data_IF_395600971756
#
_entry.id   IF_395600971756
#
_cell.length_a   1.000
_cell.length_b   1.000
_cell.length_c   1.000
_cell.angle_alpha   90.00
_cell.angle_beta   90.00
_cell.angle_gamma   90.00
#
_symmetry.space_group_name_H-M   'P 1'
#
loop_
_entity.id
_entity.type
_entity.pdbx_description
1 polymer ?
#
# COMPACT_ATOMS: atom_id res chain seq x y z
N UNK A 1 -7.82 -15.80 33.11
CA UNK A 1 -8.62 -14.59 33.60
C UNK A 1 -8.44 -12.91 33.55
N UNK A 2 -6.81 -12.24 34.07
CA UNK A 2 -6.68 -11.37 33.77
C UNK A 2 -6.42 -11.15 32.94
N UNK A 3 -5.55 -11.78 31.95
CA UNK A 3 -4.53 -11.32 30.42
C UNK A 3 -5.88 -10.95 29.53
N UNK A 4 -7.32 -12.30 29.34
CA UNK A 4 -7.92 -12.25 28.50
C UNK A 4 -8.92 -10.13 28.91
N UNK A 5 -9.20 -10.17 30.03
CA UNK A 5 -9.27 -8.81 30.24
C UNK A 5 -8.98 -7.48 30.16
N UNK A 6 -7.69 -8.00 29.70
CA UNK A 6 -6.68 -6.63 29.52
C UNK A 6 -6.89 -6.90 28.06
N UNK A 7 -6.29 -7.88 27.81
CA UNK A 7 -6.67 -8.11 25.45
C UNK A 7 -7.91 -7.04 25.28
N UNK A 8 -9.52 -7.18 26.13
CA UNK A 8 -10.68 -6.90 25.84
C UNK A 8 -10.27 -5.19 25.76
N UNK A 9 -9.86 -4.91 27.03
CA UNK A 9 -10.02 -3.04 27.12
C UNK A 9 -9.28 -2.62 26.03
N UNK A 10 -8.31 -3.17 25.83
CA UNK A 10 -6.95 -2.50 24.83
C UNK A 10 -7.71 -2.82 23.51
N UNK A 11 -8.51 -3.88 22.70
CA UNK A 11 -9.25 -4.05 22.07
C UNK A 11 -10.34 -2.68 21.87
N UNK A 12 -11.26 -2.33 23.28
CA UNK A 12 -11.85 -0.99 22.72
C UNK A 12 -11.19 0.10 23.16
N UNK A 13 -10.18 0.12 23.46
CA UNK A 13 -9.02 1.78 23.30
C UNK A 13 -9.18 1.88 21.92
N UNK A 14 -8.49 0.64 20.99
CA UNK A 14 -7.97 0.71 20.11
C UNK A 14 -9.10 0.88 18.93
N UNK A 15 -10.38 0.39 19.52
CA UNK A 15 -11.52 0.51 18.35
C UNK A 15 -12.06 2.05 18.81
N UNK A 16 -11.97 3.04 20.12
CA UNK A 16 -12.33 4.22 20.08
C UNK A 16 -10.99 4.98 19.83
N UNK A 17 -9.96 4.98 19.63
CA UNK A 17 -8.74 5.42 18.67
C UNK A 17 -8.97 5.58 17.41
N UNK A 18 -9.25 3.95 16.27
CA UNK A 18 -9.76 4.33 15.13
C UNK A 18 -11.09 5.18 14.94
N UNK A 19 -11.72 5.15 15.90
CA UNK A 19 -13.53 5.66 15.37
C UNK A 19 -13.13 6.80 15.53
N UNK A 20 -12.20 7.67 16.78
CA UNK A 20 -11.70 8.90 16.42
C UNK A 20 -11.26 9.79 15.07
N UNK A 21 -10.03 8.68 14.54
CA UNK A 21 -9.40 9.43 13.52
C UNK A 21 -9.60 8.80 11.95
N UNK A 22 -11.04 7.68 11.80
CA UNK A 22 -11.56 7.75 10.81
C UNK A 22 -12.70 8.86 10.51
N UNK A 23 -13.10 9.11 11.55
CA UNK A 23 -14.20 10.60 11.64
C UNK A 23 -13.53 11.48 10.68
N UNK A 24 -12.08 11.72 11.76
CA UNK A 24 -11.40 13.28 10.82
C UNK A 24 -10.78 12.68 9.73
N UNK A 25 -10.52 11.29 9.03
CA UNK A 25 -9.81 11.26 7.79
C UNK A 25 -10.85 11.38 6.75
N UNK A 26 -12.24 11.09 7.19
CA UNK A 26 -13.36 10.80 6.03
C UNK A 26 -14.24 12.36 6.16
N UNK A 27 -13.83 12.99 7.27
CA UNK A 27 -14.47 14.37 7.53
C UNK A 27 -14.77 15.40 6.30
N UNK A 28 -15.48 15.69 5.08
CA UNK A 28 -15.54 16.11 4.04
C UNK A 28 -14.85 18.16 4.76
N UNK A 29 -14.53 18.68 5.31
CA UNK A 29 -15.21 19.70 6.14
C UNK A 29 -13.44 20.13 6.02
N UNK A 30 -12.51 18.99 6.45
CA UNK A 30 -11.22 19.43 6.57
C UNK A 30 -10.68 19.20 5.35
N UNK A 31 -9.30 20.06 5.15
CA UNK A 31 -8.67 19.97 3.77
C UNK A 31 -7.60 18.73 4.15
N UNK A 32 -6.90 18.79 3.22
CA UNK A 32 -5.86 17.28 3.09
C UNK A 32 -5.05 17.65 4.00
N UNK A 33 -4.23 18.77 4.32
CA UNK A 33 -3.21 19.66 4.76
C UNK A 33 -3.69 19.59 6.44
N UNK A 34 -5.05 20.14 6.75
CA UNK A 34 -5.43 19.60 8.32
C UNK A 34 -5.79 18.70 8.64
N UNK A 35 -5.90 17.54 7.90
CA UNK A 35 -5.80 16.14 8.15
C UNK A 35 -4.17 15.55 8.24
N UNK A 36 -3.46 15.75 7.49
CA UNK A 36 -1.87 15.20 7.69
C UNK A 36 -1.23 15.38 8.91
N UNK A 37 -1.67 16.55 10.14
CA UNK A 37 -1.13 16.28 11.14
C UNK A 37 -1.67 14.92 12.69
N UNK A 38 -2.93 14.78 12.20
CA UNK A 38 -3.67 13.45 12.75
C UNK A 38 -3.63 12.39 12.57
N UNK A 39 -3.50 12.23 10.88
CA UNK A 39 -2.99 11.06 10.48
C UNK A 39 -1.59 10.60 11.13
N UNK A 40 -0.50 11.24 11.35
CA UNK A 40 0.58 11.52 11.58
C UNK A 40 0.54 11.00 12.77
N UNK A 41 -0.32 11.50 13.88
CA UNK A 41 -0.40 10.88 15.49
C UNK A 41 -1.26 9.56 15.24
N UNK A 42 -2.07 9.65 14.53
CA UNK A 42 -2.89 8.07 14.59
C UNK A 42 -1.71 6.94 14.16
N UNK A 43 -1.39 7.09 13.40
CA UNK A 43 0.32 6.61 13.11
C UNK A 43 0.90 5.82 13.79
N UNK A 44 1.65 7.29 14.31
CA UNK A 44 2.37 7.35 15.89
C UNK A 44 2.00 6.34 16.61
N UNK A 45 0.66 6.52 17.31
CA UNK A 45 0.26 5.87 18.63
C UNK A 45 0.32 4.64 17.89
N UNK A 46 -0.26 3.85 17.01
CA UNK A 46 -0.58 2.46 16.47
C UNK A 46 0.97 2.19 16.89
N UNK A 47 1.74 2.63 15.69
CA UNK A 47 3.61 1.90 16.17
C UNK A 47 3.82 1.71 17.51
N UNK A 48 3.59 3.04 18.39
CA UNK A 48 3.82 2.66 19.92
C UNK A 48 3.30 1.74 20.55
N UNK A 49 1.86 0.94 20.32
CA UNK A 49 0.99 0.53 20.71
C UNK A 49 2.33 -1.35 20.01
N UNK A 50 2.16 -1.12 19.04
CA UNK A 50 3.04 -2.36 18.25
C UNK A 50 4.38 -2.53 19.24
N UNK A 51 5.19 -1.71 19.36
CA UNK A 51 6.50 -2.15 20.29
C UNK A 51 6.27 -2.20 22.21
N UNK A 52 4.96 -1.34 22.61
CA UNK A 52 4.74 -1.54 23.74
C UNK A 52 3.98 -3.23 24.19
N UNK A 53 3.21 -3.65 23.18
CA UNK A 53 3.09 -5.04 22.70
C UNK A 53 4.24 -6.25 22.81
N UNK A 54 4.89 -5.77 22.29
CA UNK A 54 6.28 -6.49 21.76
C UNK A 54 5.83 -8.03 20.43
N UNK A 55 4.72 -7.12 19.62
CA UNK A 55 4.15 -8.35 18.72
C UNK A 55 5.61 -8.57 17.94
N UNK A 56 5.28 -10.34 18.10
CA UNK A 56 6.09 -10.98 17.21
C UNK A 56 5.83 -11.40 16.02
N UNK A 57 7.05 -11.71 15.66
CA UNK A 57 6.35 -11.91 13.49
C UNK A 57 5.35 -13.34 13.31
N UNK A 58 5.74 -14.39 14.59
CA UNK A 58 4.67 -15.30 14.39
C UNK A 58 3.62 -15.26 15.14
N UNK A 59 3.42 -13.87 16.11
CA UNK A 59 1.50 -13.64 16.08
C UNK A 59 0.91 -12.74 14.96
N UNK A 60 1.86 -12.41 13.95
CA UNK A 60 1.59 -11.46 12.93
C UNK A 60 1.10 -12.57 11.69
N UNK A 61 1.71 -13.54 11.59
CA UNK A 61 1.37 -14.86 11.02
C UNK A 61 0.02 -15.53 11.43
N UNK A 62 0.05 -15.63 12.71
CA UNK A 62 -1.02 -16.14 12.93
C UNK A 62 -2.35 -14.96 13.23
N UNK A 63 -2.36 -14.31 12.84
CA UNK A 63 -3.69 -12.67 12.91
C UNK A 63 -3.95 -13.07 11.36
N UNK A 64 -3.00 -12.96 10.06
CA UNK A 64 -2.81 -13.21 8.87
C UNK A 64 -3.90 -14.11 8.54
N UNK A 65 -3.50 -15.11 8.86
CA UNK A 65 -4.14 -16.78 8.23
C UNK A 65 -5.48 -16.65 9.13
N UNK A 66 -5.58 -16.18 10.25
CA UNK A 66 -7.25 -15.99 10.81
C UNK A 66 -7.88 -15.04 10.26
N UNK A 67 -7.36 -14.20 9.17
CA UNK A 67 -7.91 -12.91 9.03
C UNK A 67 -8.59 -12.98 7.21
N UNK A 68 -9.84 -12.39 7.42
CA UNK A 68 -10.19 -12.37 5.95
C UNK A 68 -9.85 -11.70 5.31
N UNK A 69 -8.86 -11.92 4.49
CA UNK A 69 -8.51 -11.19 3.57
C UNK A 69 -7.80 -11.95 2.04
N UNK A 70 -8.45 -11.18 1.44
CA UNK A 70 -9.03 -11.77 -0.24
C UNK A 70 -8.05 -10.65 -0.81
N UNK A 71 -7.50 -11.15 -1.98
CA UNK A 71 -7.35 -10.87 -3.29
C UNK A 71 -7.82 -9.89 -4.22
N UNK A 72 -8.20 -8.87 -5.20
CA UNK A 72 -9.50 -8.71 -5.93
C UNK A 72 -8.96 -9.97 -7.23
N UNK A 73 -10.08 -10.21 -8.04
CA UNK A 73 -10.10 -11.16 -8.61
C UNK A 73 -9.07 -10.60 -9.91
N UNK A 74 -8.42 -12.16 -10.25
CA UNK A 74 -7.60 -12.18 -11.35
C UNK A 74 -5.92 -11.85 -10.57
N UNK A 75 -5.90 -11.02 -9.92
CA UNK A 75 -4.68 -11.02 -9.37
C UNK A 75 -3.83 -11.35 -8.68
N UNK A 76 -3.45 -12.77 -8.33
CA UNK A 76 -2.97 -13.62 -8.61
C UNK A 76 -2.35 -14.11 -9.62
N UNK A 77 -3.33 -13.93 -10.89
CA UNK A 77 -2.80 -14.46 -12.16
C UNK A 77 -1.80 -13.18 -12.76
N UNK A 78 -1.86 -12.12 -12.57
CA UNK A 78 -1.12 -10.90 -12.88
C UNK A 78 -0.03 -11.19 -11.86
N UNK A 79 0.33 -11.46 -10.68
CA UNK A 79 1.66 -11.65 -9.75
C UNK A 79 2.26 -12.61 -10.46
N UNK A 80 1.33 -13.67 -11.15
CA UNK A 80 2.41 -15.04 -11.52
C UNK A 80 2.68 -14.89 -12.91
N UNK A 81 1.95 -13.93 -13.71
CA UNK A 81 2.62 -13.50 -14.91
C UNK A 81 3.71 -12.43 -15.11
N UNK A 82 3.40 -11.43 -14.00
CA UNK A 82 5.08 -10.33 -13.76
C UNK A 82 6.23 -11.52 -13.39
N UNK A 83 5.63 -12.10 -12.28
CA UNK A 83 7.01 -13.47 -11.79
C UNK A 83 7.26 -14.20 -13.06
N UNK A 84 6.98 -14.41 -13.65
CA UNK A 84 7.16 -15.54 -15.06
C UNK A 84 8.31 -14.63 -16.60
N UNK A 85 7.34 -13.40 -16.07
CA UNK A 85 8.69 -12.60 -17.55
C UNK A 85 9.08 -12.06 -16.72
N UNK A 86 9.94 -11.79 -15.44
CA UNK A 86 10.87 -11.58 -14.87
C UNK A 86 10.83 -9.73 -14.65
N UNK A 87 9.51 -9.03 -14.56
CA UNK A 87 9.22 -7.92 -14.54
C UNK A 87 9.09 -7.28 -12.90
N UNK A 88 9.98 -6.54 -12.52
CA UNK A 88 9.54 -5.93 -10.85
C UNK A 88 8.01 -5.53 -10.91
N UNK A 89 7.97 -6.31 -9.60
CA UNK A 89 6.28 -5.71 -8.83
C UNK A 89 6.47 -4.98 -7.37
N UNK A 90 6.46 -3.58 -7.85
CA UNK A 90 6.39 -2.73 -6.38
C UNK A 90 5.13 -2.79 -5.74
N UNK A 91 5.28 -3.29 -4.37
CA UNK A 91 3.60 -3.34 -3.94
C UNK A 91 4.72 -2.26 -2.86
N UNK A 92 3.36 -0.69 -3.14
CA UNK A 92 3.51 0.29 -2.23
C UNK A 92 2.16 0.39 -1.01
N UNK A 93 2.02 0.45 0.11
CA UNK A 93 1.08 0.43 0.84
C UNK A 93 1.40 1.20 2.44
N UNK A 94 0.50 2.40 2.72
CA UNK A 94 1.17 2.89 3.63
C UNK A 94 0.64 2.02 4.87
N UNK A 95 0.06 0.42 4.53
CA UNK A 95 -0.48 -0.30 5.77
C UNK A 95 1.02 -0.67 6.14
N UNK A 96 1.05 -1.79 7.00
CA UNK A 96 1.76 -2.79 7.85
C UNK A 96 2.59 -3.48 6.49
N UNK A 97 3.68 -3.62 6.37
CA UNK A 97 4.39 -4.34 5.28
C UNK A 97 4.49 -5.71 6.14
N UNK A 98 4.56 -6.17 6.81
CA UNK A 98 4.74 -7.52 7.40
C UNK A 98 3.61 -8.67 7.48
N UNK A 99 2.15 -7.98 7.00
CA UNK A 99 1.59 -8.40 6.89
C UNK A 99 0.78 -8.73 5.52
N UNK A 100 1.32 -7.88 4.37
CA UNK A 100 1.19 -8.20 3.47
C UNK A 100 2.36 -9.14 2.61
N UNK A 101 3.75 -9.12 3.40
CA UNK A 101 4.53 -10.32 3.20
C UNK A 101 3.72 -12.20 3.57
N UNK A 102 3.61 -11.88 4.88
CA UNK A 102 3.04 -13.18 4.81
C UNK A 102 1.64 -13.59 4.53
N UNK A 103 0.40 -12.46 4.00
CA UNK A 103 -0.44 -12.68 3.27
C UNK A 103 -0.02 -13.44 1.97
N UNK A 104 0.77 -12.67 0.93
CA UNK A 104 1.57 -12.93 -0.47
C UNK A 104 2.16 -14.32 -0.03
N UNK A 105 2.69 -14.89 1.07
CA UNK A 105 3.28 -16.16 0.90
C UNK A 105 2.38 -17.09 1.39
N UNK A 106 1.33 -17.14 1.91
CA UNK A 106 -0.04 -17.69 2.53
C UNK A 106 -0.72 -17.91 0.98
N UNK A 107 -0.83 -17.34 0.55
CA UNK A 107 -1.65 -17.26 -1.17
C UNK A 107 -1.23 -17.65 -2.31
N UNK A 108 0.26 -17.58 -2.36
CA UNK A 108 1.32 -17.88 -3.47
C UNK A 108 2.30 -18.88 -3.23
N UNK A 109 2.12 -19.37 -1.93
CA UNK A 109 2.71 -20.34 -1.58
C UNK A 109 4.32 -20.01 -0.96
N UNK A 110 5.20 -18.99 -2.43
CA UNK A 110 6.28 -18.18 -2.07
C UNK A 110 6.44 -16.40 -2.25
N UNK A 111 7.30 -15.88 -2.08
CA UNK A 111 6.93 -14.18 -2.53
C UNK A 111 7.74 -14.67 -4.01
N UNK A 112 7.76 -14.32 -5.22
CA UNK A 112 8.57 -14.12 -6.64
C UNK A 112 9.05 -13.58 -6.27
N UNK A 113 10.80 -13.22 -6.12
CA UNK A 113 11.61 -12.74 -6.17
C UNK A 113 11.61 -11.35 -7.09
N UNK A 114 10.98 -10.93 -8.10
CA UNK A 114 10.97 -9.89 -8.41
C UNK A 114 9.63 -9.02 -7.84
N UNK A 115 8.81 -9.35 -6.52
CA UNK A 115 8.12 -8.78 -5.96
C UNK A 115 8.80 -7.35 -4.49
N UNK A 116 8.96 -6.08 -4.95
CA UNK A 116 9.42 -5.68 -3.70
C UNK A 116 7.91 -4.99 -3.09
N UNK A 117 7.86 -5.12 -1.60
CA UNK A 117 7.29 -4.32 -0.90
C UNK A 117 7.60 -2.97 -0.35
N UNK A 118 7.54 -1.88 -0.76
CA UNK A 118 7.46 -0.81 0.01
C UNK A 118 6.39 -0.21 1.31
N UNK A 119 6.40 -0.52 2.76
CA UNK A 119 5.36 -0.56 3.24
C UNK A 119 5.98 -0.14 4.70
N UNK A 120 5.43 0.34 5.89
CA UNK A 120 5.57 0.51 6.97
C UNK A 120 6.15 -0.54 7.48
N UNK A 121 7.48 -1.19 7.16
CA UNK A 121 7.86 -2.84 8.10
C UNK A 121 8.22 -2.57 9.35
N UNK A 122 7.51 -3.31 9.97
CA UNK A 122 8.13 -3.63 11.35
C UNK A 122 9.03 -4.94 11.17
N UNK A 123 10.29 -3.47 11.05
CA UNK A 123 12.07 -3.90 11.09
C UNK A 123 12.18 -4.73 12.07
N UNK A 124 12.20 -6.54 12.10
CA UNK A 124 12.98 -7.46 12.96
C UNK A 124 14.51 -7.44 11.95
N UNK A 125 14.92 -6.65 11.21
CA UNK A 125 16.66 -6.31 10.59
C UNK A 125 16.51 -6.34 9.17
N UNK A 126 16.73 -5.41 7.99
CA UNK A 126 17.21 -5.31 7.00
C UNK A 126 16.38 -4.66 5.48
N UNK A 127 17.10 -3.80 4.45
CA UNK A 127 16.74 -3.41 3.70
C UNK A 127 16.90 -3.53 1.92
N UNK A 128 16.43 -2.26 0.68
CA UNK A 128 15.82 -2.71 -0.75
C UNK A 128 16.30 -1.68 -1.88
N UNK A 129 16.31 -1.52 -3.03
CA UNK A 129 16.68 -0.15 -4.15
C UNK A 129 16.22 -0.90 -5.58
N UNK A 130 15.74 0.13 -6.45
CA UNK A 130 14.73 0.33 -7.89
C UNK A 130 14.45 1.48 -8.81
N UNK A 131 13.52 1.09 -9.78
CA UNK A 131 13.39 1.84 -10.77
C UNK A 131 11.87 2.07 -10.53
N UNK A 132 10.52 2.97 -10.66
CA UNK A 132 9.63 2.65 -10.02
C UNK A 132 8.32 3.70 -11.13
N UNK A 133 7.33 2.40 -11.22
CA UNK A 133 6.30 2.89 -11.50
C UNK A 133 4.95 2.85 -10.51
N UNK A 134 4.54 4.39 -10.17
CA UNK A 134 3.79 4.54 -9.42
C UNK A 134 2.43 4.70 -9.79
N UNK A 135 1.00 3.68 -9.29
CA UNK A 135 -0.03 3.66 -8.97
C UNK A 135 -0.89 4.03 -7.80
N UNK A 136 -1.39 4.77 -7.95
CA UNK A 136 -2.26 5.74 -6.97
C UNK A 136 -3.35 5.85 -7.60
N UNK A 137 -4.78 5.71 -5.80
CA UNK A 137 -6.12 5.91 -6.23
C UNK A 137 -6.37 7.24 -5.87
N UNK A 138 -5.30 8.53 -5.06
CA UNK A 138 -5.59 9.47 -4.42
C UNK A 138 -4.78 10.44 -4.38
N UNK A 139 -4.33 11.51 -4.05
CA UNK A 139 -3.80 12.25 -4.50
C UNK A 139 -2.30 12.24 -2.91
N UNK A 140 -3.01 11.69 -2.53
CA UNK A 140 -1.94 10.99 -1.01
C UNK A 140 -0.58 10.23 -1.61
N UNK A 141 -1.39 9.84 -3.21
CA UNK A 141 -0.38 8.38 -3.57
C UNK A 141 1.35 9.52 -4.32
N UNK A 142 0.79 10.69 -4.47
CA UNK A 142 2.02 11.51 -5.15
C UNK A 142 3.06 11.29 -4.64
N UNK A 143 3.40 11.56 -3.33
CA UNK A 143 4.41 11.74 -2.40
C UNK A 143 5.21 10.58 -1.96
N UNK A 144 4.85 9.78 -2.31
CA UNK A 144 5.30 7.69 -2.26
C UNK A 144 6.90 7.74 -2.49
N UNK A 145 6.75 8.32 -3.53
CA UNK A 145 8.22 8.67 -4.30
C UNK A 145 9.30 9.40 -2.99
N UNK A 146 8.69 9.87 -2.33
CA UNK A 146 9.83 10.82 -1.11
C UNK A 146 10.19 10.22 -0.16
N UNK A 147 11.41 9.62 -0.45
CA UNK A 147 12.30 8.66 1.09
C UNK A 147 12.75 7.56 -0.01
N UNK A 148 12.41 7.10 -0.87
CA UNK A 148 12.97 5.70 -1.46
C UNK A 148 14.68 6.44 -1.97
N UNK A 149 15.46 6.13 -1.52
CA UNK A 149 16.94 6.34 -1.81
C UNK A 149 16.59 5.65 -3.97
N UNK A 150 16.52 6.27 -4.91
CA UNK A 150 16.18 5.37 -5.99
C UNK A 150 17.39 6.26 -6.66
N UNK A 151 17.33 5.78 -8.09
CA UNK A 151 18.50 6.36 -8.86
C UNK A 151 17.63 6.44 -10.15
N UNK A 152 16.87 6.20 -10.63
CA UNK A 152 15.46 5.78 -11.75
C UNK A 152 14.70 6.77 -11.87
N UNK A 153 13.99 6.62 -13.43
CA UNK A 153 12.61 7.34 -13.51
C UNK A 153 11.57 6.81 -13.03
N UNK A 154 10.63 8.14 -12.43
CA UNK A 154 9.35 7.62 -11.75
C UNK A 154 8.03 7.93 -12.99
N UNK A 155 7.03 6.76 -13.33
CA UNK A 155 6.39 7.19 -13.90
C UNK A 155 5.12 7.02 -13.21
N UNK A 156 3.90 8.29 -12.95
CA UNK A 156 2.76 8.60 -12.40
C UNK A 156 1.23 7.84 -12.95
N UNK A 157 1.00 6.87 -12.34
CA UNK A 157 -0.70 6.72 -13.22
C UNK A 157 -1.39 6.88 -11.97
N UNK A 158 -2.42 7.79 -11.97
CA UNK A 158 -3.42 8.05 -11.16
C UNK A 158 -5.13 7.51 -11.17
N UNK A 159 -5.92 6.53 -10.69
CA UNK A 159 -6.80 6.22 -11.06
C UNK A 159 -7.82 6.82 -10.39
N UNK A 160 -8.60 7.65 -10.79
CA UNK A 160 -9.73 8.52 -10.72
C UNK A 160 -11.11 8.05 -10.88
N UNK A 161 -11.84 7.32 -9.87
CA UNK A 161 -13.04 6.56 -10.18
C UNK A 161 -13.92 7.29 -9.14
N UNK A 162 -13.68 8.49 -8.46
CA UNK A 162 -14.60 9.41 -7.70
C UNK A 162 -14.87 11.05 -7.76
N UNK A 163 -15.44 11.24 -7.58
CA UNK A 163 -15.38 12.69 -7.89
C UNK A 163 -14.75 13.58 -8.98
N UNK A 164 -14.92 12.71 -10.03
CA UNK A 164 -13.88 13.58 -11.04
C UNK A 164 -13.54 14.65 -11.35
N UNK A 165 -15.16 15.39 -11.35
CA UNK A 165 -15.40 16.51 -11.69
C UNK A 165 -14.43 17.52 -10.52
N UNK A 166 -14.72 16.76 -9.22
CA UNK A 166 -13.55 17.87 -8.22
C UNK A 166 -12.63 17.68 -8.23
N UNK A 167 -11.86 16.50 -8.74
CA UNK A 167 -10.32 16.13 -8.79
C UNK A 167 -9.57 15.88 -9.79
N UNK A 168 -10.51 16.14 -11.12
CA UNK A 168 -10.11 16.13 -12.65
C UNK A 168 -8.37 16.52 -12.55
N UNK A 169 -8.66 18.24 -12.10
CA UNK A 169 -7.14 19.14 -12.64
C UNK A 169 -6.29 18.32 -11.62
N UNK A 170 -6.92 18.25 -10.33
CA UNK A 170 -5.69 18.09 -9.46
C UNK A 170 -4.88 16.79 -9.51
N UNK A 171 -5.50 16.01 -9.94
CA UNK A 171 -4.94 14.42 -10.74
C UNK A 171 -4.03 14.79 -11.74
N UNK A 172 -4.43 15.57 -12.70
CA UNK A 172 -3.72 16.05 -14.21
C UNK A 172 -2.34 16.54 -13.92
N UNK A 173 -2.32 17.58 -12.97
CA UNK A 173 -1.24 18.17 -12.23
C UNK A 173 -0.38 17.52 -11.33
N UNK A 174 -0.77 16.46 -10.94
CA UNK A 174 0.04 15.46 -10.07
C UNK A 174 0.65 13.93 -10.52
N UNK A 175 -0.27 13.75 -11.67
CA UNK A 175 0.20 12.38 -11.56
C UNK A 175 0.25 12.31 -13.50
N UNK A 176 1.33 12.09 -14.02
CA UNK A 176 1.91 11.66 -15.41
C UNK A 176 0.66 10.98 -16.58
N UNK A 177 -0.20 10.03 -15.85
CA UNK A 177 -1.28 9.75 -16.40
C UNK A 177 -2.70 9.65 -15.42
N UNK A 178 -3.65 10.18 -16.09
CA UNK A 178 -4.99 9.67 -15.43
C UNK A 178 -5.78 8.73 -16.01
N UNK A 179 -6.16 7.84 -15.28
CA UNK A 179 -7.30 6.92 -16.07
C UNK A 179 -8.16 7.41 -15.07
N UNK A 180 -9.92 8.00 -15.75
CA UNK A 180 -11.15 8.10 -15.13
C UNK A 180 -11.88 7.26 -15.10
N UNK A 181 -12.71 7.03 -14.50
CA UNK A 181 -13.91 5.94 -14.43
C UNK A 181 -13.57 4.13 -14.93
N UNK A 182 -11.86 4.07 -15.02
CA UNK A 182 -11.08 2.88 -15.73
C UNK A 182 -10.44 2.07 -14.54
N UNK A 183 -11.10 1.68 -14.04
CA UNK A 183 -10.24 0.56 -12.73
C UNK A 183 -9.49 -0.52 -13.32
N UNK A 184 -9.56 -1.12 -14.66
CA UNK A 184 -8.92 -2.64 -14.87
C UNK A 184 -7.24 -1.49 -15.41
N UNK A 185 -6.53 -2.90 -15.45
CA UNK A 185 -4.97 -2.62 -15.48
C UNK A 185 -4.24 -2.44 -16.83
N UNK A 186 -5.45 -2.38 -17.87
CA UNK A 186 -5.14 -2.21 -19.20
C UNK A 186 -4.17 -1.40 -19.46
N UNK A 187 -4.83 -0.15 -19.32
CA UNK A 187 -3.46 1.01 -19.98
C UNK A 187 -2.29 0.56 -19.24
N UNK A 188 -2.09 0.34 -17.76
CA UNK A 188 -0.46 0.13 -17.52
C UNK A 188 -0.10 -0.79 -18.09
N UNK A 189 -0.98 -2.11 -18.53
CA UNK A 189 -0.10 -2.94 -19.07
C UNK A 189 0.13 -2.75 -20.30
N UNK A 190 -0.36 -1.90 -21.20
CA UNK A 190 -0.02 -1.71 -22.80
C UNK A 190 0.98 -0.69 -22.63
N UNK A 191 1.31 0.56 -21.75
CA UNK A 191 2.63 1.25 -21.49
C UNK A 191 3.46 0.24 -21.63
N UNK A 192 4.10 -0.32 -20.17
CA UNK A 192 4.50 -1.58 -19.77
C UNK A 192 5.19 -2.69 -21.07
N UNK A 193 3.96 -2.86 -22.41
CA UNK A 193 3.93 -3.74 -23.20
C UNK A 193 5.07 -2.96 -24.20
N UNK A 194 4.54 -1.47 -24.36
CA UNK A 194 5.18 -0.79 -25.37
C UNK A 194 6.57 -0.27 -24.91
N UNK A 195 6.90 -0.47 -23.37
CA UNK A 195 8.17 0.14 -23.22
C UNK A 195 9.37 -1.06 -23.85
N UNK A 196 8.39 -2.66 -23.38
CA UNK A 196 9.57 -3.43 -23.44
C UNK A 196 9.51 -4.39 -24.46
N UNK A 197 8.31 -3.84 -25.40
CA UNK A 197 9.02 -3.87 -27.17
C UNK A 197 10.21 -3.18 -27.92
N UNK A 198 10.43 -1.92 -26.98
CA UNK A 198 11.35 -0.83 -27.57
C UNK A 198 12.85 -1.70 -26.93
N UNK A 199 12.94 -2.01 -25.75
CA UNK A 199 13.91 -2.64 -25.34
C UNK A 199 14.61 -3.83 -25.72
N UNK A 200 13.77 -4.54 -26.83
CA UNK A 200 14.14 -5.66 -27.69
C UNK A 200 14.19 -5.56 -29.21
N UNK A 201 14.53 -4.31 -29.06
CA UNK A 201 15.00 -3.33 -30.78
C UNK A 201 16.39 -2.64 -30.32
N UNK A 202 16.95 -2.69 -29.13
CA UNK A 202 18.46 -2.10 -28.84
C UNK A 202 19.66 -3.35 -28.85
#
# INVERSE_FOLDING_TARGET
MMLLFYRLLFLFQIRAVNAKYLAIEYDPRLTKEEKVPYMIEWWTKAHENYIAFRIHREEIEQFVVNAKIELRDGADALVRHLASSSIPLLLFSAGVGNVIDVFLRHQLGYIPENIHIISNMLIFNEEVSGNILLLGDSLGDLHMDVGVAHSGTVLKIGFLNSRVDDLLESYLDGFDIVLVEDQTMDVPDLILQALLENTKKT
#
